data_IF_874496299759
#
_entry.id   IF_874496299759
#
_cell.length_a   1.000
_cell.length_b   1.000
_cell.length_c   1.000
_cell.angle_alpha   90.00
_cell.angle_beta   90.00
_cell.angle_gamma   90.00
#
_symmetry.space_group_name_H-M   'P 1'
#
loop_
_entity.id
_entity.type
_entity.pdbx_description
1 polymer ?
#
# COMPACT_ATOMS: atom_id res chain seq x y z
N UNK A 1 12.35 -13.69 -3.75
CA UNK A 1 11.42 -14.28 -3.27
C UNK A 1 10.25 -13.82 -4.02
N UNK A 2 8.95 -14.28 -4.10
CA UNK A 2 7.60 -13.79 -5.05
C UNK A 2 7.03 -11.82 -3.90
N UNK A 3 7.26 -11.35 -4.80
CA UNK A 3 6.34 -10.32 -4.04
C UNK A 3 4.81 -10.24 -4.37
N UNK A 4 4.55 -9.60 -3.26
CA UNK A 4 2.87 -9.38 -3.30
C UNK A 4 2.40 -7.99 -3.54
N UNK A 5 0.95 -7.94 -3.85
CA UNK A 5 0.37 -6.33 -4.37
C UNK A 5 0.10 -5.60 -2.80
N UNK A 6 -0.15 -4.61 -3.35
CA UNK A 6 -0.63 -3.65 -1.90
C UNK A 6 -1.37 -4.35 -0.96
N UNK A 7 -2.47 -5.18 -2.09
CA UNK A 7 -4.34 -5.43 -1.87
C UNK A 7 -3.67 -6.72 -0.57
N UNK A 8 -3.04 -7.58 -1.54
CA UNK A 8 -2.35 -8.78 -0.75
C UNK A 8 -1.87 -8.34 0.90
N UNK A 9 -0.84 -7.47 1.25
CA UNK A 9 -0.43 -7.05 2.27
C UNK A 9 -1.29 -6.49 2.83
N UNK A 10 -2.16 -5.98 2.31
CA UNK A 10 -3.07 -5.14 3.45
C UNK A 10 -3.70 -6.34 4.31
N UNK A 11 -4.47 -7.02 3.42
CA UNK A 11 -5.76 -8.51 3.62
C UNK A 11 -4.59 -9.07 4.59
N UNK A 12 -3.33 -9.60 4.59
CA UNK A 12 -2.66 -10.12 5.17
C UNK A 12 -2.39 -9.82 6.63
N UNK A 13 -2.48 -8.31 7.04
CA UNK A 13 -2.19 -7.67 8.01
C UNK A 13 -3.76 -7.18 8.24
N UNK A 14 -4.78 -7.96 7.92
CA UNK A 14 -6.13 -8.14 8.63
C UNK A 14 -7.04 -6.53 8.55
N UNK A 15 -6.17 -5.70 7.53
CA UNK A 15 -6.67 -4.35 7.55
C UNK A 15 -7.71 -4.42 6.26
N UNK A 16 -8.98 -3.31 6.50
CA UNK A 16 -9.36 -2.76 5.51
C UNK A 16 -9.26 -2.06 4.57
N UNK A 17 -9.37 -1.54 3.11
CA UNK A 17 -9.25 0.14 2.63
C UNK A 17 -9.41 0.71 3.77
N UNK A 18 -10.31 1.11 4.21
CA UNK A 18 -10.49 2.22 5.05
C UNK A 18 -9.68 2.46 6.84
N UNK A 19 -9.52 1.18 7.11
CA UNK A 19 -8.61 0.96 8.30
C UNK A 19 -6.91 1.59 7.82
N UNK A 20 -6.55 1.23 7.01
CA UNK A 20 -5.56 1.55 6.17
C UNK A 20 -5.19 2.90 5.45
N UNK A 21 -6.31 3.58 5.06
CA UNK A 21 -6.84 4.89 4.80
C UNK A 21 -6.17 5.31 6.16
N UNK A 22 -7.41 4.98 6.99
CA UNK A 22 -7.14 5.96 8.49
C UNK A 22 -5.54 6.02 9.21
N UNK A 23 -5.55 4.81 8.67
CA UNK A 23 -3.84 4.92 9.76
C UNK A 23 -2.64 5.49 9.15
N UNK A 24 -2.99 5.48 7.32
CA UNK A 24 -2.30 6.06 6.83
C UNK A 24 -2.04 8.11 6.59
N UNK A 25 -3.50 8.43 7.45
CA UNK A 25 -3.85 9.67 7.26
C UNK A 25 -4.27 10.32 5.80
N UNK A 26 -4.88 9.47 5.26
CA UNK A 26 -5.36 9.26 3.30
C UNK A 26 -6.98 9.13 3.14
N UNK A 27 -7.22 9.27 2.04
CA UNK A 27 -8.76 8.84 2.02
C UNK A 27 -8.70 7.33 1.45
N UNK A 28 -10.40 6.99 1.79
CA UNK A 28 -10.64 5.30 1.14
C UNK A 28 -9.73 5.23 -0.50
N UNK A 29 -10.44 6.50 -0.68
CA UNK A 29 -9.71 6.40 -2.81
C UNK A 29 -8.64 6.51 -3.19
N UNK A 30 -7.92 7.02 -2.54
CA UNK A 30 -6.30 7.28 -2.59
C UNK A 30 -5.73 5.53 -2.09
N UNK A 31 -5.97 4.91 -1.28
CA UNK A 31 -5.52 3.49 -0.76
C UNK A 31 -6.14 2.66 -2.37
N UNK A 32 -7.23 2.59 -2.72
CA UNK A 32 -7.54 2.08 -4.04
C UNK A 32 -6.73 2.08 -5.25
N UNK A 33 -6.72 3.80 -5.57
CA UNK A 33 -5.65 4.48 -6.37
C UNK A 33 -4.19 3.30 -6.66
N UNK A 34 -3.79 3.39 -5.06
CA UNK A 34 -2.36 2.47 -5.14
C UNK A 34 -2.37 1.08 -5.27
N UNK A 35 -3.53 0.35 -5.22
CA UNK A 35 -4.20 -0.82 -5.29
C UNK A 35 -4.42 -1.08 -6.82
N UNK A 36 -4.59 -0.17 -7.44
CA UNK A 36 -4.65 0.12 -8.74
C UNK A 36 -3.88 0.51 -9.71
N UNK A 37 -2.62 0.78 -9.11
CA UNK A 37 -1.36 1.35 -9.72
C UNK A 37 -1.88 2.77 -10.94
N UNK A 38 -3.04 3.38 -10.13
CA UNK A 38 -3.57 4.76 -10.83
C UNK A 38 -2.72 5.71 -10.03
N UNK A 39 -2.16 5.35 -8.78
CA UNK A 39 -1.27 6.41 -8.44
C UNK A 39 0.19 5.79 -7.38
N UNK A 40 0.78 7.28 -7.48
CA UNK A 40 2.50 6.42 -6.84
C UNK A 40 2.13 6.78 -5.55
N UNK A 41 3.03 5.78 -4.79
CA UNK A 41 3.45 6.57 -3.28
C UNK A 41 4.23 6.99 -3.18
N UNK A 42 4.62 8.04 -2.46
CA UNK A 42 5.74 8.78 -2.32
C UNK A 42 6.43 8.17 -1.25
N UNK A 43 7.97 8.16 -1.30
CA UNK A 43 8.75 7.50 -0.49
C UNK A 43 8.24 7.51 1.36
N UNK A 44 8.00 8.66 1.49
CA UNK A 44 7.04 8.63 3.46
C UNK A 44 6.60 7.74 3.33
N UNK A 45 5.34 7.84 1.98
CA UNK A 45 4.20 6.57 2.40
C UNK A 45 4.59 5.49 1.95
N UNK A 46 5.42 5.05 1.70
CA UNK A 46 5.70 3.63 1.34
C UNK A 46 6.31 3.12 2.81
N UNK A 47 7.16 3.96 3.05
CA UNK A 47 7.67 3.77 4.52
C UNK A 47 6.68 3.50 6.01
N UNK A 48 5.70 4.27 5.66
CA UNK A 48 4.44 4.42 6.83
C UNK A 48 3.70 2.99 6.39
N UNK A 49 3.59 2.95 5.09
CA UNK A 49 2.75 1.42 4.41
C UNK A 49 3.55 0.06 5.01
N UNK A 50 4.86 0.07 5.39
CA UNK A 50 5.56 -0.79 6.09
C UNK A 50 5.46 -1.03 7.20
N UNK A 51 5.93 0.12 7.80
CA UNK A 51 5.62 0.20 9.10
C UNK A 51 4.10 -0.22 10.04
N UNK A 52 2.99 0.27 9.23
CA UNK A 52 1.44 -0.29 9.43
C UNK A 52 1.20 -1.69 9.21
N UNK A 53 1.91 -2.47 7.72
CA UNK A 53 1.40 -3.41 7.59
C UNK A 53 2.59 -5.03 7.71
N UNK A 54 3.55 -4.40 8.32
CA UNK A 54 4.94 -4.85 8.56
C UNK A 54 5.45 -5.80 7.70
N UNK A 55 5.04 -5.33 6.25
CA UNK A 55 5.65 -5.93 4.95
C UNK A 55 6.80 -5.32 4.84
N UNK A 56 7.89 -5.78 4.02
CA UNK A 56 8.96 -4.41 3.70
C UNK A 56 8.92 -4.64 2.10
N UNK A 57 9.35 -3.04 1.95
CA UNK A 57 9.20 -2.65 0.63
C UNK A 57 9.85 -3.50 -0.45
N UNK A 58 10.35 -4.16 -0.07
CA UNK A 58 11.63 -5.60 -0.74
C UNK A 58 10.33 -6.47 -1.41
N UNK A 59 9.27 -6.59 -0.60
CA UNK A 59 7.99 -7.74 -0.94
C UNK A 59 7.40 -7.55 -1.31
N UNK A 60 7.04 -5.99 -1.44
CA UNK A 60 5.96 -5.58 -1.84
C UNK A 60 6.17 -5.00 -3.66
N UNK A 61 5.09 -4.88 -3.92
CA UNK A 61 4.87 -4.19 -5.55
C UNK A 61 4.23 -3.42 -5.22
N UNK A 62 4.95 -1.98 -5.41
CA UNK A 62 4.85 -0.80 -5.55
C UNK A 62 4.05 -0.09 -6.66
N UNK A 63 3.09 0.73 -6.80
CA UNK A 63 2.18 1.15 -7.55
C UNK A 63 3.81 2.01 -8.31
N UNK A 64 3.54 2.23 -9.60
CA UNK A 64 4.50 2.90 -10.87
C UNK A 64 3.64 3.09 -11.51
N UNK A 65 3.75 4.38 -11.87
CA UNK A 65 3.30 5.32 -13.26
C UNK A 65 4.23 4.14 -14.34
N UNK A 66 3.11 3.87 -15.02
CA UNK A 66 3.18 3.15 -16.29
C UNK A 66 3.15 4.75 -17.25
N UNK A 67 4.41 4.68 -17.61
CA UNK A 67 5.06 6.09 -18.40
C UNK A 67 4.38 5.23 -19.69
#
# INVERSE_FOLDING_TARGET
>A
MPKIHINAARINAGMSQEDLASRMGVSRQTVIAWEQNKREMTTPQVFMFCSITGFSSDDIILPQRST
#
